data_IF_228825447758
#
_entry.id   IF_228825447758
#
_cell.length_a   1.000
_cell.length_b   1.000
_cell.length_c   1.000
_cell.angle_alpha   90.00
_cell.angle_beta   90.00
_cell.angle_gamma   90.00
#
_symmetry.space_group_name_H-M   'P 1'
#
loop_
_entity.id
_entity.type
_entity.pdbx_description
1 polymer ?
#
# COMPACT_ATOMS: atom_id res chain seq x y z
N UNK A 1 -5.33 -4.21 -10.62
CA UNK A 1 -4.96 -3.06 -10.86
C UNK A 1 -3.73 -2.61 -10.20
N UNK A 2 -3.64 -1.26 -10.20
CA UNK A 2 -2.04 -0.65 -9.74
C UNK A 2 -2.44 0.06 -8.90
N UNK A 3 -1.17 0.46 -7.94
CA UNK A 3 -1.70 0.98 -6.51
C UNK A 3 -0.02 1.49 -6.19
N UNK A 4 0.02 2.92 -6.17
CA UNK A 4 1.39 3.23 -5.46
C UNK A 4 1.44 3.89 -3.91
N UNK A 5 2.21 3.58 -3.27
CA UNK A 5 2.03 3.98 -1.97
C UNK A 5 2.30 5.36 -1.68
N UNK A 6 1.51 6.68 -1.06
CA UNK A 6 1.59 7.75 -0.57
C UNK A 6 2.63 8.06 0.22
N UNK A 7 3.10 8.58 -0.24
CA UNK A 7 4.43 9.38 1.09
C UNK A 7 3.82 9.85 2.01
N UNK A 8 2.83 9.79 2.42
CA UNK A 8 2.15 10.61 3.82
C UNK A 8 2.56 9.05 5.27
N UNK A 9 2.90 7.73 4.48
CA UNK A 9 3.87 7.45 6.06
C UNK A 9 5.33 7.27 5.53
N UNK A 10 5.91 7.98 4.85
CA UNK A 10 6.96 8.84 4.50
C UNK A 10 7.25 10.02 5.47
N UNK A 11 6.40 10.96 5.21
CA UNK A 11 5.85 12.19 5.83
C UNK A 11 5.87 12.19 7.40
N UNK A 12 5.14 10.94 7.99
CA UNK A 12 5.13 11.10 9.43
C UNK A 12 5.89 10.04 9.96
N UNK A 13 7.22 9.57 9.51
CA UNK A 13 8.38 9.17 9.74
C UNK A 13 8.40 7.72 10.85
N UNK A 14 6.98 7.37 10.41
CA UNK A 14 6.69 5.82 11.43
C UNK A 14 7.23 4.56 10.48
N UNK A 15 8.52 4.74 9.34
CA UNK A 15 9.23 4.02 8.80
C UNK A 15 9.97 2.85 9.66
N UNK A 16 9.48 1.78 9.63
CA UNK A 16 11.15 1.18 10.11
C UNK A 16 12.03 1.25 9.61
N UNK A 17 13.29 1.21 10.13
CA UNK A 17 14.50 1.73 9.63
C UNK A 17 14.70 0.70 8.29
N UNK A 18 14.55 -0.37 8.22
CA UNK A 18 14.04 -1.82 7.06
C UNK A 18 13.74 -1.34 5.77
N UNK A 19 12.37 0.01 5.94
CA UNK A 19 11.77 0.19 5.04
C UNK A 19 12.34 1.56 4.29
N UNK A 20 12.88 2.21 5.28
CA UNK A 20 13.65 3.60 4.59
C UNK A 20 14.45 3.76 3.34
N UNK A 21 13.61 4.22 2.30
CA UNK A 21 14.27 4.12 0.52
C UNK A 21 13.87 2.95 -0.35
N UNK A 22 13.20 2.15 0.16
CA UNK A 22 13.19 0.77 -0.58
C UNK A 22 11.72 1.10 -1.13
N UNK A 23 10.89 1.90 -0.71
CA UNK A 23 9.51 1.54 -1.42
C UNK A 23 8.89 3.51 -2.06
N UNK A 24 10.25 4.23 -1.62
CA UNK A 24 9.78 5.19 -2.66
C UNK A 24 9.08 5.10 -3.91
N UNK A 25 8.67 5.69 -4.48
CA UNK A 25 7.40 5.61 -5.81
C UNK A 25 7.48 3.91 -6.35
N UNK A 26 7.48 3.12 -5.30
CA UNK A 26 7.17 2.00 -5.61
C UNK A 26 5.76 1.50 -6.05
N UNK A 27 5.46 1.09 -7.35
CA UNK A 27 3.83 0.79 -7.98
C UNK A 27 3.92 -0.91 -7.40
N UNK A 28 2.78 -1.01 -6.60
CA UNK A 28 2.49 -2.46 -6.22
C UNK A 28 0.86 -2.88 -7.19
N UNK A 29 1.43 -3.98 -8.06
CA UNK A 29 0.05 -4.74 -8.43
C UNK A 29 -0.67 -5.56 -7.42
N UNK A 30 -2.11 -5.21 -7.58
CA UNK A 30 -2.86 -5.76 -7.03
C UNK A 30 -3.56 -7.07 -7.18
N UNK A 31 -3.62 -7.94 -6.55
CA UNK A 31 -4.40 -9.10 -7.24
C UNK A 31 -5.72 -9.39 -6.51
N UNK A 32 -6.21 -8.82 -5.63
CA UNK A 32 -7.37 -9.23 -4.81
C UNK A 32 -8.46 -7.46 -5.09
N UNK A 33 -9.73 -7.59 -4.99
CA UNK A 33 -10.73 -6.51 -5.10
C UNK A 33 -9.99 -5.91 -3.30
N UNK A 34 -10.61 -4.44 -3.35
CA UNK A 34 -10.75 -4.13 -2.21
C UNK A 34 -11.66 -5.16 -1.33
N UNK A 35 -11.40 -5.28 -0.31
CA UNK A 35 -12.27 -5.83 0.91
C UNK A 35 -12.21 -4.97 2.27
N UNK A 36 -13.43 -5.20 3.31
CA UNK A 36 -13.76 -4.68 4.25
C UNK A 36 -12.72 -5.64 5.35
N UNK A 37 -11.94 -5.25 5.91
CA UNK A 37 -11.82 -5.56 6.97
C UNK A 37 -11.58 -5.53 7.99
N UNK A 38 -12.41 -5.36 8.99
CA UNK A 38 -12.41 -4.68 10.81
C UNK A 38 -12.79 -2.99 10.08
N UNK A 39 -13.78 -2.83 9.35
CA UNK A 39 -13.80 -1.72 9.08
C UNK A 39 -13.02 -0.26 8.37
N UNK A 40 -11.92 -1.25 8.03
CA UNK A 40 -10.64 -0.67 6.92
C UNK A 40 -10.97 -1.36 5.92
N UNK A 41 -10.86 -0.30 4.95
CA UNK A 41 -10.75 -0.75 3.29
C UNK A 41 -9.25 -1.62 2.79
N UNK A 42 -8.66 -2.19 2.37
CA UNK A 42 -7.88 -3.08 2.33
C UNK A 42 -7.78 -4.17 1.18
N UNK A 43 -6.52 -4.24 0.66
CA UNK A 43 -6.09 -4.94 -0.60
C UNK A 43 -5.24 -6.04 -0.40
N UNK A 44 -5.16 -6.65 -1.60
CA UNK A 44 -3.93 -8.00 -1.51
C UNK A 44 -3.21 -7.50 -2.73
N UNK A 45 -1.68 -7.34 -2.38
CA UNK A 45 -0.69 -6.72 -3.06
C UNK A 45 -0.01 -7.90 -3.74
N UNK A 46 -0.02 -8.53 -5.00
CA UNK A 46 1.05 -9.22 -5.52
C UNK A 46 2.70 -9.36 -4.80
N UNK A 47 2.80 -10.79 -4.08
CA UNK A 47 4.00 -11.03 -3.76
C UNK A 47 3.93 -10.56 -1.83
N UNK A 48 2.49 -10.42 -1.25
CA UNK A 48 2.45 -10.61 -0.09
C UNK A 48 1.02 -11.18 0.44
N UNK A 49 1.31 -11.54 1.33
CA UNK A 49 0.16 -12.39 1.99
C UNK A 49 -0.61 -11.90 2.80
N UNK A 50 -0.60 -10.51 3.45
CA UNK A 50 -0.96 -9.66 4.33
C UNK A 50 -2.12 -8.42 3.25
N UNK A 51 -2.93 -8.29 3.84
CA UNK A 51 -3.85 -7.51 3.43
C UNK A 51 -3.47 -5.64 3.92
N UNK A 52 -3.49 -4.83 2.68
CA UNK A 52 -2.76 -3.37 2.82
C UNK A 52 -4.24 -2.62 2.83
N UNK A 53 -3.74 -1.64 3.58
CA UNK A 53 -5.26 -0.61 3.84
C UNK A 53 -4.61 0.46 2.84
N UNK A 54 -6.28 0.52 1.75
CA UNK A 54 -6.08 1.48 0.70
C UNK A 54 -5.78 2.68 1.48
N UNK A 55 -6.15 3.26 2.23
CA UNK A 55 -6.06 4.67 2.82
C UNK A 55 -4.57 4.82 2.71
N UNK A 56 -3.45 3.85 2.72
CA UNK A 56 -1.87 4.15 2.64
C UNK A 56 -1.52 3.52 1.15
N UNK A 57 -2.74 3.19 0.39
CA UNK A 57 -2.26 3.56 -1.15
C UNK A 57 -3.03 4.43 -1.79
N UNK A 58 -2.70 4.89 -3.18
CA UNK A 58 -2.94 5.68 -4.06
C UNK A 58 -3.40 4.70 -5.39
N UNK A 59 -4.21 4.61 -5.41
CA UNK A 59 -4.78 4.20 -6.82
C UNK A 59 -4.26 5.13 -7.82
N UNK A 60 -3.29 4.30 -8.78
CA UNK A 60 -3.31 4.48 -10.44
C UNK A 60 -3.87 4.60 -10.79
N UNK A 61 -4.50 4.97 -11.37
CA UNK A 61 -5.57 4.90 -12.49
C UNK A 61 -4.80 5.68 -13.90
N UNK A 62 -5.23 4.67 -14.96
CA UNK A 62 -4.51 4.71 -16.67
C UNK A 62 -5.55 3.93 -17.25
#
# INVERSE_FOLDING_TARGET
MKWQEPTKAQEIGIEPEAWKGKCKNKVWTVKSEPWDLCGSEVVLLEGFNSGFATEYLKKLEG
#
